data_IF_128294909885
#
_entry.id   IF_128294909885
#
_cell.length_a   1.000
_cell.length_b   1.000
_cell.length_c   1.000
_cell.angle_alpha   90.00
_cell.angle_beta   90.00
_cell.angle_gamma   90.00
#
_symmetry.space_group_name_H-M   'P 1'
#
loop_
_entity.id
_entity.type
_entity.pdbx_description
1 polymer ?
#
# COMPACT_ATOMS: atom_id res chain seq x y z
N UNK A 1 23.75 75.25 66.44
CA UNK A 1 23.38 74.47 66.11
C UNK A 1 24.75 73.56 65.84
N UNK A 2 24.96 72.42 66.55
CA UNK A 2 25.56 71.51 67.18
C UNK A 2 25.63 70.55 65.87
N UNK A 3 26.66 70.53 65.08
CA UNK A 3 27.49 69.13 64.22
C UNK A 3 27.68 68.01 64.90
N UNK A 4 26.18 67.16 64.99
CA UNK A 4 26.69 65.41 65.52
C UNK A 4 27.54 65.18 65.30
N UNK A 5 28.25 64.29 66.31
CA UNK A 5 29.24 63.15 65.95
C UNK A 5 28.66 62.52 65.08
N UNK A 6 29.75 62.32 63.85
CA UNK A 6 29.98 61.49 63.15
C UNK A 6 30.77 60.46 63.04
N UNK A 7 29.98 59.62 63.40
CA UNK A 7 30.75 58.22 63.58
C UNK A 7 31.62 57.37 62.75
N UNK A 8 33.20 57.26 63.63
CA UNK A 8 34.37 57.08 62.90
C UNK A 8 34.24 55.27 62.56
N UNK A 9 34.52 54.98 61.46
CA UNK A 9 34.58 53.83 61.38
C UNK A 9 35.74 53.10 60.91
N UNK A 10 36.73 51.88 61.44
CA UNK A 10 37.94 51.93 61.35
C UNK A 10 37.86 50.18 60.98
N UNK A 11 38.44 50.22 59.18
CA UNK A 11 38.37 48.68 58.93
C UNK A 11 39.81 48.04 59.17
N UNK A 12 39.80 46.85 59.72
CA UNK A 12 40.74 46.09 60.62
C UNK A 12 41.54 45.17 59.37
N UNK A 13 40.22 44.38 58.48
CA UNK A 13 40.75 42.95 58.08
C UNK A 13 40.05 43.00 56.46
N UNK A 14 40.49 42.20 55.64
CA UNK A 14 40.60 41.87 54.23
C UNK A 14 38.94 41.38 54.09
N UNK A 15 38.34 40.49 55.05
CA UNK A 15 36.97 40.01 54.38
C UNK A 15 35.89 40.65 55.17
N UNK A 16 36.49 42.10 55.58
CA UNK A 16 35.05 42.54 56.46
C UNK A 16 34.35 43.29 55.15
N UNK A 17 32.94 43.74 55.66
CA UNK A 17 32.48 44.38 54.63
C UNK A 17 31.69 45.52 55.63
N UNK A 18 32.09 46.53 55.77
CA UNK A 18 31.19 47.81 56.78
C UNK A 18 30.49 48.69 55.43
N UNK A 19 29.54 48.73 56.03
CA UNK A 19 28.65 49.87 55.56
C UNK A 19 28.94 51.38 56.14
N UNK A 20 29.56 52.37 55.33
CA UNK A 20 29.54 53.64 55.79
C UNK A 20 28.53 54.46 55.40
N UNK A 21 28.13 55.43 56.36
CA UNK A 21 27.19 56.33 55.62
C UNK A 21 27.77 57.74 54.91
N UNK A 22 27.05 58.51 54.10
CA UNK A 22 27.27 59.19 53.24
C UNK A 22 28.22 60.62 54.25
N UNK A 23 29.49 60.95 54.24
CA UNK A 23 30.17 62.04 54.91
C UNK A 23 30.73 61.45 56.38
N UNK A 24 30.63 59.91 56.50
CA UNK A 24 31.19 59.10 57.52
C UNK A 24 32.93 59.10 56.97
N UNK A 25 33.69 59.51 58.17
CA UNK A 25 34.91 59.04 58.42
C UNK A 25 35.85 57.41 58.05
N UNK A 26 36.12 56.82 56.96
CA UNK A 26 36.22 55.77 57.11
C UNK A 26 38.38 55.50 57.00
N UNK A 27 38.31 55.00 58.14
CA UNK A 27 39.99 54.72 58.65
C UNK A 27 40.18 53.47 57.91
N UNK A 28 41.24 52.93 57.48
CA UNK A 28 41.84 51.63 56.44
C UNK A 28 42.59 51.44 56.80
N UNK A 29 43.18 50.56 57.61
CA UNK A 29 43.94 49.38 58.62
C UNK A 29 44.39 48.82 57.23
N UNK A 30 43.94 48.29 56.15
CA UNK A 30 44.22 47.05 55.71
C UNK A 30 45.50 47.41 54.01
N UNK A 31 45.95 46.53 53.16
CA UNK A 31 46.92 47.06 52.35
C UNK A 31 46.37 47.30 50.97
N UNK A 32 45.03 47.12 51.02
CA UNK A 32 43.97 46.92 49.98
C UNK A 32 42.47 47.50 50.50
N UNK A 33 41.71 48.75 50.08
CA UNK A 33 40.16 48.41 50.37
C UNK A 33 39.45 49.48 49.40
N UNK A 34 38.57 48.40 48.65
CA UNK A 34 37.53 49.21 47.88
C UNK A 34 36.10 49.65 48.42
N UNK A 35 36.27 50.90 47.72
CA UNK A 35 34.60 51.77 48.31
C UNK A 35 33.24 51.89 47.12
N UNK A 36 32.48 51.04 47.43
CA UNK A 36 31.79 50.93 46.27
C UNK A 36 30.46 51.62 46.90
N UNK A 37 29.76 51.54 46.38
CA UNK A 37 28.12 52.36 46.58
C UNK A 37 27.19 51.27 46.43
N UNK A 38 26.19 51.30 47.24
CA UNK A 38 25.12 50.61 47.22
C UNK A 38 24.53 50.45 46.05
N UNK A 39 24.39 51.48 45.58
CA UNK A 39 23.68 51.97 44.05
C UNK A 39 24.30 51.21 43.14
N UNK A 40 25.44 51.44 43.07
CA UNK A 40 26.52 50.23 41.67
C UNK A 40 26.82 49.06 41.97
N UNK A 41 26.74 48.65 43.98
CA UNK A 41 26.78 46.94 44.01
C UNK A 41 25.25 46.01 43.38
N UNK A 42 24.00 46.74 43.88
CA UNK A 42 22.79 46.62 43.21
C UNK A 42 22.57 46.27 41.91
N UNK A 43 23.15 48.03 40.74
CA UNK A 43 23.17 47.58 39.38
C UNK A 43 24.02 46.18 39.30
N UNK A 44 25.43 45.85 39.72
CA UNK A 44 26.50 44.94 39.59
C UNK A 44 25.69 43.40 39.68
N UNK A 45 24.84 43.08 41.11
CA UNK A 45 24.52 42.56 41.29
C UNK A 45 23.04 41.62 39.99
N UNK A 46 22.37 43.04 39.39
CA UNK A 46 21.50 42.48 38.82
C UNK A 46 21.97 42.11 37.75
N UNK A 47 23.02 42.61 37.10
CA UNK A 47 23.66 42.53 35.72
C UNK A 47 24.23 40.86 35.74
N UNK A 48 24.62 40.15 36.93
CA UNK A 48 25.13 39.39 36.63
C UNK A 48 24.13 38.08 37.19
N UNK A 49 22.53 38.43 37.55
CA UNK A 49 21.70 37.29 37.94
C UNK A 49 21.41 37.46 36.53
N UNK A 50 20.70 38.93 35.63
CA UNK A 50 20.93 38.39 34.13
C UNK A 50 21.58 37.99 33.38
N UNK A 51 23.16 37.69 33.66
CA UNK A 51 24.23 37.10 32.56
C UNK A 51 23.27 35.40 33.38
N UNK A 52 23.52 35.20 34.60
CA UNK A 52 23.15 33.37 34.68
C UNK A 52 21.91 33.61 34.13
N UNK A 53 20.71 34.17 34.46
CA UNK A 53 19.23 33.74 32.67
C UNK A 53 20.23 33.54 31.52
N UNK A 54 20.81 34.39 31.27
CA UNK A 54 21.18 34.00 29.71
C UNK A 54 21.93 33.21 29.62
N UNK A 55 22.63 32.39 30.59
CA UNK A 55 23.26 31.26 30.44
C UNK A 55 22.18 30.23 30.50
N UNK A 56 21.47 30.33 31.22
CA UNK A 56 20.94 29.29 31.23
C UNK A 56 19.66 28.64 30.48
N UNK A 57 19.37 30.24 29.88
CA UNK A 57 18.11 30.23 28.50
C UNK A 57 18.79 29.54 27.52
N UNK A 58 20.61 30.01 27.16
CA UNK A 58 20.93 29.64 26.02
C UNK A 58 21.47 27.73 26.17
N UNK A 59 21.52 27.25 27.28
CA UNK A 59 21.62 25.91 27.39
C UNK A 59 20.21 25.14 27.22
N UNK A 60 19.35 25.84 27.98
CA UNK A 60 18.18 25.12 27.64
C UNK A 60 17.28 25.15 25.87
N UNK A 61 18.05 25.80 25.31
CA UNK A 61 18.35 26.42 23.71
C UNK A 61 18.62 25.46 22.97
N UNK A 62 20.41 25.21 23.74
CA UNK A 62 21.21 23.79 22.84
C UNK A 62 20.63 22.79 23.08
N UNK A 63 20.31 22.52 24.60
CA UNK A 63 19.36 20.80 24.81
C UNK A 63 18.25 20.91 23.70
N UNK A 64 17.50 22.06 23.91
CA UNK A 64 16.11 21.67 22.59
C UNK A 64 16.70 21.49 21.45
N UNK A 65 17.87 22.39 20.97
CA UNK A 65 17.98 22.12 19.72
C UNK A 65 18.79 20.81 19.60
N UNK A 66 19.36 20.11 20.42
CA UNK A 66 20.26 18.51 20.23
C UNK A 66 18.79 18.08 20.26
N UNK A 67 18.04 17.94 21.07
CA UNK A 67 17.13 16.79 21.12
C UNK A 67 16.21 16.85 19.85
N UNK A 68 15.51 18.16 19.48
CA UNK A 68 14.97 18.05 18.14
C UNK A 68 16.00 17.52 16.63
N UNK A 69 17.35 17.88 16.55
CA UNK A 69 18.36 16.95 15.74
C UNK A 69 18.22 15.73 15.88
N UNK A 70 18.26 15.35 17.14
CA UNK A 70 17.60 13.83 16.99
C UNK A 70 16.32 12.91 16.52
N UNK A 71 15.75 13.82 17.35
CA UNK A 71 14.26 13.53 16.51
C UNK A 71 14.17 13.49 15.19
N UNK A 72 14.76 14.41 14.63
CA UNK A 72 14.68 14.56 13.00
C UNK A 72 15.88 13.60 12.51
N UNK A 73 16.87 13.22 13.33
CA UNK A 73 17.55 11.87 13.12
C UNK A 73 16.84 10.63 12.55
N UNK A 74 16.38 10.19 13.90
CA UNK A 74 15.18 8.95 13.95
C UNK A 74 14.11 9.77 13.15
N UNK A 75 12.96 10.18 12.80
CA UNK A 75 12.28 10.52 11.96
C UNK A 75 12.95 10.24 10.16
N UNK A 76 13.89 10.64 9.72
CA UNK A 76 14.80 10.40 8.71
C UNK A 76 15.05 9.14 8.40
N UNK A 77 15.46 8.36 9.82
CA UNK A 77 16.00 7.24 9.42
C UNK A 77 14.71 5.60 9.14
N UNK A 78 13.41 6.96 10.08
CA UNK A 78 12.13 5.42 9.76
C UNK A 78 11.75 6.02 8.14
N UNK A 79 11.73 7.09 7.81
CA UNK A 79 11.23 7.92 6.82
C UNK A 79 12.02 6.63 5.07
N UNK A 80 13.46 6.98 5.53
CA UNK A 80 14.09 6.33 4.61
C UNK A 80 14.28 4.24 4.71
N UNK A 81 13.48 3.64 5.58
CA UNK A 81 13.24 2.52 6.03
C UNK A 81 11.51 2.41 5.24
N UNK A 82 10.95 3.44 5.32
CA UNK A 82 9.51 3.04 4.50
C UNK A 82 9.74 3.44 2.83
N UNK A 83 10.83 4.31 2.68
CA UNK A 83 11.06 4.43 1.28
C UNK A 83 11.39 2.55 0.46
N UNK A 84 12.75 2.12 1.12
CA UNK A 84 13.10 0.84 1.16
C UNK A 84 12.17 0.30 1.13
N UNK A 85 11.29 -0.40 1.97
CA UNK A 85 9.97 -1.16 2.22
C UNK A 85 8.64 -0.74 0.80
N UNK A 86 8.73 0.35 0.69
CA UNK A 86 7.53 0.94 -0.78
C UNK A 86 8.56 -0.03 -2.08
N UNK A 87 9.98 0.76 -2.42
CA UNK A 87 10.13 0.18 -3.20
C UNK A 87 10.50 -1.23 -3.57
N UNK A 88 10.78 -2.09 -2.20
CA UNK A 88 10.78 -3.75 -2.49
C UNK A 88 8.96 -4.66 -2.74
N UNK A 89 8.19 -3.53 -1.99
CA UNK A 89 6.24 -4.13 -2.34
C UNK A 89 6.25 -3.54 -3.40
N UNK A 90 6.84 -2.94 -3.94
CA UNK A 90 6.43 -2.40 -5.24
C UNK A 90 7.16 -3.45 -6.73
N UNK A 91 8.29 -3.69 -6.64
CA UNK A 91 8.97 -4.71 -7.21
C UNK A 91 8.41 -5.80 -7.07
N UNK A 92 7.60 -6.41 -5.86
CA UNK A 92 7.51 -7.63 -5.76
C UNK A 92 5.77 -7.66 -6.55
N UNK A 93 4.97 -6.46 -6.36
CA UNK A 93 3.65 -6.02 -6.65
C UNK A 93 3.91 -6.07 -8.47
N UNK A 94 4.61 -5.66 -8.84
CA UNK A 94 4.89 -5.75 -10.59
C UNK A 94 5.30 -6.99 -11.06
N UNK A 95 5.91 -7.87 -10.11
CA UNK A 95 5.92 -8.95 -10.78
C UNK A 95 4.87 -10.05 -10.54
N UNK A 96 4.34 -10.26 -9.48
CA UNK A 96 3.00 -11.05 -9.25
C UNK A 96 2.17 -10.37 -10.49
N UNK A 97 2.04 -8.99 -10.63
CA UNK A 97 0.82 -8.41 -11.78
C UNK A 97 1.70 -9.10 -12.98
N UNK A 98 2.85 -9.27 -13.44
CA UNK A 98 3.22 -9.55 -14.90
C UNK A 98 3.15 -11.28 -14.64
N UNK A 99 2.96 -12.52 -13.80
CA UNK A 99 2.65 -13.33 -13.40
C UNK A 99 1.29 -13.51 -13.80
N UNK A 100 0.63 -12.75 -13.25
CA UNK A 100 -0.96 -13.22 -13.23
C UNK A 100 -1.49 -12.44 -14.78
N UNK A 101 -0.68 -11.61 -15.59
CA UNK A 101 -1.33 -11.33 -16.73
C UNK A 101 -0.55 -12.27 -18.03
N UNK A 102 0.39 -13.34 -17.23
CA UNK A 102 1.24 -14.42 -18.20
C UNK A 102 -0.21 -15.34 -17.77
N UNK A 103 -0.60 -15.49 -16.54
CA UNK A 103 -1.41 -16.94 -16.69
C UNK A 103 -2.83 -16.73 -17.03
N UNK A 104 -3.53 -15.38 -17.39
CA UNK A 104 -4.59 -14.76 -18.05
C UNK A 104 -4.19 -15.20 -19.37
N UNK A 105 -3.33 -15.06 -19.85
CA UNK A 105 -3.06 -14.78 -21.55
C UNK A 105 -2.36 -16.84 -21.71
N UNK A 106 -2.37 -17.34 -21.17
CA UNK A 106 -2.34 -18.90 -21.18
C UNK A 106 -3.69 -19.35 -21.33
N UNK A 107 -4.35 -19.06 -20.09
CA UNK A 107 -6.04 -19.30 -20.03
C UNK A 107 -6.91 -18.62 -21.12
N UNK A 108 -6.76 -17.87 -21.95
CA UNK A 108 -7.48 -17.00 -22.88
C UNK A 108 -6.81 -18.21 -23.98
N UNK A 109 -5.56 -18.20 -23.99
CA UNK A 109 -4.93 -18.86 -25.18
C UNK A 109 -5.93 -20.38 -25.35
N UNK A 110 -5.58 -21.13 -23.93
CA UNK A 110 -6.57 -22.58 -24.08
C UNK A 110 -8.11 -22.28 -24.22
N UNK A 111 -8.59 -21.25 -23.56
CA UNK A 111 -9.83 -21.18 -23.74
C UNK A 111 -10.48 -21.11 -25.58
N UNK A 112 -9.31 -20.25 -26.06
CA UNK A 112 -9.82 -19.94 -27.19
C UNK A 112 -9.14 -21.33 -28.16
N UNK A 113 -8.64 -22.76 -27.93
CA UNK A 113 -8.33 -23.35 -28.38
C UNK A 113 -9.20 -24.38 -28.11
N UNK A 114 -9.74 -24.63 -27.24
CA UNK A 114 -11.06 -25.54 -26.67
C UNK A 114 -12.53 -25.08 -27.49
N UNK A 115 -12.28 -23.98 -27.71
CA UNK A 115 -13.67 -23.39 -28.63
C UNK A 115 -13.70 -23.78 -29.64
N UNK A 116 -12.43 -23.46 -30.60
CA UNK A 116 -11.84 -23.61 -31.70
C UNK A 116 -11.75 -25.27 -32.04
N UNK A 117 -11.90 -26.55 -30.88
CA UNK A 117 -12.20 -27.58 -31.05
C UNK A 117 -13.67 -28.35 -30.95
N UNK A 118 -14.13 -27.29 -30.19
CA UNK A 118 -15.59 -27.66 -29.54
C UNK A 118 -16.28 -27.13 -30.76
N UNK A 119 -15.93 -26.38 -31.90
CA UNK A 119 -16.65 -26.16 -33.19
C UNK A 119 -16.50 -27.13 -34.23
N UNK A 120 -15.02 -27.31 -33.98
CA UNK A 120 -14.81 -28.19 -35.53
C UNK A 120 -15.78 -29.92 -34.93
N UNK A 121 -15.61 -30.10 -33.65
CA UNK A 121 -16.52 -31.30 -33.03
C UNK A 121 -17.98 -31.01 -33.62
N UNK A 122 -18.57 -30.08 -33.38
CA UNK A 122 -20.76 -29.72 -33.74
C UNK A 122 -20.11 -29.36 -34.68
N UNK A 123 -19.17 -29.13 -36.21
CA UNK A 123 -19.47 -29.43 -37.76
C UNK A 123 -19.52 -30.40 -37.85
N UNK A 124 -18.21 -31.92 -37.27
CA UNK A 124 -18.59 -32.64 -37.72
C UNK A 124 -19.62 -33.47 -37.44
N UNK A 125 -19.71 -33.29 -36.09
CA UNK A 125 -21.16 -33.95 -35.73
C UNK A 125 -22.60 -33.50 -36.23
N UNK A 126 -22.58 -32.56 -37.14
CA UNK A 126 -23.79 -32.03 -37.81
C UNK A 126 -23.82 -32.59 -39.31
N UNK A 127 -22.43 -32.97 -39.52
CA UNK A 127 -22.54 -33.81 -40.92
C UNK A 127 -22.62 -35.40 -40.75
N UNK A 128 -22.29 -35.96 -39.36
CA UNK A 128 -22.81 -37.70 -39.20
C UNK A 128 -24.26 -37.77 -39.31
N UNK A 129 -24.79 -36.28 -38.76
CA UNK A 129 -25.85 -36.60 -38.49
C UNK A 129 -27.44 -35.77 -39.80
N UNK A 130 -26.44 -35.67 -40.70
CA UNK A 130 -26.86 -35.32 -41.96
C UNK A 130 -27.12 -36.49 -42.85
N UNK A 131 -25.81 -37.46 -42.61
CA UNK A 131 -25.25 -38.69 -43.51
C UNK A 131 -26.31 -39.75 -42.79
N UNK A 132 -26.67 -39.80 -41.21
CA UNK A 132 -27.44 -40.56 -40.49
C UNK A 132 -28.80 -40.43 -41.50
N UNK A 133 -29.45 -39.14 -41.11
CA UNK A 133 -30.68 -38.88 -42.19
C UNK A 133 -30.62 -39.13 -43.80
N UNK A 134 -29.77 -39.38 -44.18
CA UNK A 134 -29.82 -40.02 -45.58
C UNK A 134 -30.09 -41.18 -45.68
N UNK A 135 -29.24 -41.87 -44.59
CA UNK A 135 -29.16 -43.44 -44.86
C UNK A 135 -30.65 -43.96 -44.07
N UNK A 136 -31.37 -43.32 -43.28
CA UNK A 136 -32.58 -43.79 -43.02
C UNK A 136 -33.64 -43.08 -43.64
N UNK A 137 -33.82 -42.04 -44.91
CA UNK A 137 -34.23 -41.86 -46.08
C UNK A 137 -33.91 -42.63 -47.01
N UNK A 138 -32.91 -43.30 -47.07
CA UNK A 138 -32.71 -44.28 -48.21
C UNK A 138 -33.15 -45.68 -47.56
N UNK A 139 -32.63 -46.35 -46.62
CA UNK A 139 -33.41 -47.61 -45.80
C UNK A 139 -35.01 -47.74 -46.12
N UNK A 140 -35.65 -46.51 -45.77
CA UNK A 140 -37.20 -45.83 -45.95
C UNK A 140 -37.91 -46.33 -47.57
N UNK A 141 -36.65 -45.83 -48.63
CA UNK A 141 -37.21 -46.07 -49.47
C UNK A 141 -37.23 -47.44 -50.05
N UNK A 142 -35.97 -48.10 -49.72
CA UNK A 142 -35.78 -49.50 -50.10
C UNK A 142 -36.79 -50.23 -49.57
N UNK A 143 -37.16 -50.13 -48.24
CA UNK A 143 -38.68 -50.85 -47.35
C UNK A 143 -39.38 -50.86 -47.89
N UNK A 144 -40.19 -49.44 -48.90
CA UNK A 144 -41.18 -49.10 -49.52
C UNK A 144 -41.06 -49.94 -50.89
N UNK A 145 -40.38 -49.68 -51.11
CA UNK A 145 -39.59 -50.62 -52.49
C UNK A 145 -40.32 -52.01 -52.69
N UNK A 146 -39.26 -53.04 -51.70
CA UNK A 146 -39.69 -54.18 -51.21
C UNK A 146 -41.32 -54.52 -50.91
N UNK A 147 -41.72 -53.50 -50.12
CA UNK A 147 -43.29 -53.85 -49.59
C UNK A 147 -43.94 -53.40 -51.17
N UNK A 148 -43.81 -52.50 -52.43
CA UNK A 148 -44.68 -52.46 -53.02
C UNK A 148 -43.97 -53.84 -54.47
N UNK A 149 -43.32 -54.75 -54.60
CA UNK A 149 -42.74 -55.51 -55.31
C UNK A 149 -43.26 -56.82 -54.73
N UNK A 150 -43.41 -56.98 -52.92
CA UNK A 150 -43.66 -57.96 -52.67
C UNK A 150 -45.66 -58.36 -53.33
N UNK A 151 -46.40 -56.55 -53.26
CA UNK A 151 -47.60 -56.23 -53.42
C UNK A 151 -47.98 -57.33 -54.84
N UNK A 152 -46.99 -56.72 -56.18
CA UNK A 152 -47.37 -56.89 -57.29
C UNK A 152 -47.31 -58.35 -57.59
N UNK A 153 -46.51 -58.61 -57.05
CA UNK A 153 -46.00 -60.34 -57.17
C UNK A 153 -47.65 -61.15 -56.53
N UNK A 154 -47.72 -60.45 -55.59
CA UNK A 154 -49.28 -61.77 -54.82
C UNK A 154 -50.53 -61.20 -55.90
N UNK A 155 -50.78 -59.91 -56.58
CA UNK A 155 -51.54 -59.36 -57.52
C UNK A 155 -51.43 -59.99 -58.93
N UNK A 156 -50.51 -60.69 -59.55
CA UNK A 156 -50.04 -61.53 -60.53
C UNK A 156 -50.49 -62.22 -60.52
N UNK A 157 -49.67 -63.18 -59.37
CA UNK A 157 -50.15 -64.97 -59.18
C UNK A 157 -51.69 -64.45 -59.15
N UNK A 158 -52.50 -63.62 -58.43
CA UNK A 158 -54.09 -63.77 -58.40
C UNK A 158 -54.81 -63.33 -59.70
N UNK A 159 -54.30 -62.51 -60.40
CA UNK A 159 -54.88 -62.28 -62.05
C UNK A 159 -54.18 -63.32 -63.51
N UNK A 160 -53.04 -64.28 -62.47
CA UNK A 160 -52.50 -64.80 -63.37
C UNK A 160 -53.63 -66.48 -63.21
N UNK A 161 -53.76 -66.86 -62.12
CA UNK A 161 -54.83 -67.85 -61.85
C UNK A 161 -56.17 -67.35 -61.75
N UNK A 162 -56.35 -66.55 -61.34
CA UNK A 162 -58.03 -66.12 -62.43
C UNK A 162 -57.81 -66.47 -63.95
N UNK A 163 -56.73 -66.09 -64.63
CA UNK A 163 -57.17 -66.20 -65.98
C UNK A 163 -57.39 -67.92 -66.19
N UNK A 164 -56.34 -68.41 -65.70
CA UNK A 164 -55.77 -70.16 -65.91
C UNK A 164 -57.25 -70.57 -65.26
N UNK A 165 -57.92 -70.41 -64.70
CA UNK A 165 -59.31 -70.62 -63.59
C UNK A 165 -60.33 -70.76 -64.84
N UNK A 166 -60.85 -69.34 -65.32
CA UNK A 166 -61.37 -69.14 -66.78
C UNK A 166 -60.82 -69.92 -67.67
N UNK A 167 -60.25 -69.98 -68.16
CA UNK A 167 -59.70 -71.13 -69.46
C UNK A 167 -59.72 -72.28 -69.11
N UNK A 168 -60.12 -73.03 -67.69
CA UNK A 168 -60.07 -73.92 -67.65
C UNK A 168 -61.68 -74.50 -67.65
N UNK A 169 -62.43 -73.67 -67.00
CA UNK A 169 -63.77 -73.60 -67.18
C UNK A 169 -64.31 -73.18 -68.10
N UNK A 170 -63.63 -72.82 -69.35
CA UNK A 170 -64.13 -72.71 -70.84
C UNK A 170 -63.77 -74.08 -71.70
N UNK A 171 -63.04 -74.55 -70.95
CA UNK A 171 -62.84 -76.22 -72.09
C UNK A 171 -63.43 -77.26 -72.00
#
# INVERSE_FOLDING_TARGET
>A
MAPGLLGQVTFHTSDDFIKANKGAMVNIAADTAYVVSTSRIRYINHQLDNLDSIQLLYNDLVDNRNTLLDELKKTNKVLKRIGELIEADSTVLSNDMAFILRDLSTTLNDLKRNNNELKKNNETLEHKSQQLERLVKELRKETKGIWWNGLLDKVVVFAGGVGVGLLIAAL
#
